data_IF_119854051647
#
_entry.id   IF_119854051647
#
_cell.length_a   1.000
_cell.length_b   1.000
_cell.length_c   1.000
_cell.angle_alpha   90.00
_cell.angle_beta   90.00
_cell.angle_gamma   90.00
#
_symmetry.space_group_name_H-M   'P 1'
#
loop_
_entity.id
_entity.type
_entity.pdbx_description
1 polymer ?
#
# COMPACT_ATOMS: atom_id res chain seq x y z
N UNK A 1 60.63 -26.35 9.91
CA UNK A 1 59.52 -25.18 9.90
C UNK A 1 58.34 -25.49 10.60
N UNK A 2 58.21 -24.70 11.70
CA UNK A 2 57.32 -24.15 13.24
C UNK A 2 55.54 -24.75 12.68
N UNK A 3 55.38 -25.65 13.71
CA UNK A 3 53.83 -26.09 13.46
C UNK A 3 53.57 -24.85 14.28
N UNK A 4 52.39 -23.92 13.41
CA UNK A 4 51.49 -23.08 14.25
C UNK A 4 50.27 -23.20 15.05
N UNK A 5 51.12 -23.43 16.48
CA UNK A 5 49.83 -23.57 17.70
C UNK A 5 48.47 -23.03 16.86
N UNK A 6 47.10 -23.91 17.32
CA UNK A 6 45.74 -23.63 17.44
C UNK A 6 45.89 -22.90 18.68
N UNK A 7 46.36 -22.48 19.41
CA UNK A 7 46.37 -21.31 21.03
C UNK A 7 46.16 -20.26 20.61
N UNK A 8 45.94 -19.63 19.13
CA UNK A 8 45.63 -18.14 18.85
C UNK A 8 43.84 -18.06 18.89
N UNK A 9 43.37 -19.10 18.08
CA UNK A 9 41.85 -19.05 17.69
C UNK A 9 41.03 -18.68 19.00
N UNK A 10 41.58 -19.04 20.10
CA UNK A 10 40.66 -19.49 21.66
C UNK A 10 40.55 -17.99 22.93
N UNK A 11 41.90 -17.66 22.33
CA UNK A 11 41.74 -16.06 23.12
C UNK A 11 41.77 -14.85 22.63
N UNK A 12 41.91 -14.46 21.25
CA UNK A 12 41.17 -13.40 20.24
C UNK A 12 39.68 -13.57 19.77
N UNK A 13 39.56 -14.76 19.10
CA UNK A 13 38.08 -14.76 18.65
C UNK A 13 36.66 -14.49 19.19
N UNK A 14 36.90 -15.37 20.39
CA UNK A 14 35.76 -14.88 21.31
C UNK A 14 35.60 -12.63 21.61
N UNK A 15 36.95 -12.10 21.78
CA UNK A 15 36.73 -10.70 21.59
C UNK A 15 36.43 -10.36 20.69
N UNK A 16 36.65 -10.63 18.99
CA UNK A 16 36.26 -10.41 17.31
C UNK A 16 34.84 -10.62 17.64
N UNK A 17 34.53 -11.89 17.85
CA UNK A 17 33.07 -12.59 17.52
C UNK A 17 31.98 -11.38 18.41
N UNK A 18 32.75 -11.00 20.12
CA UNK A 18 31.59 -9.87 20.45
C UNK A 18 32.08 -8.85 20.20
N UNK A 19 32.84 -8.22 19.67
CA UNK A 19 32.69 -7.00 18.74
C UNK A 19 31.93 -6.76 17.59
N UNK A 20 32.34 -7.80 17.06
CA UNK A 20 31.23 -8.19 15.60
C UNK A 20 29.71 -7.94 16.31
N UNK A 21 29.28 -8.85 17.06
CA UNK A 21 27.67 -8.65 17.70
C UNK A 21 27.44 -7.58 18.20
N UNK A 22 28.35 -6.54 18.57
CA UNK A 22 28.16 -5.82 19.08
C UNK A 22 27.89 -5.08 18.25
N UNK A 23 28.47 -4.83 17.02
CA UNK A 23 28.77 -4.04 16.32
C UNK A 23 27.06 -3.76 15.30
N UNK A 24 26.48 -5.14 15.45
CA UNK A 24 25.69 -5.71 14.50
C UNK A 24 24.47 -5.31 15.45
N UNK A 25 24.29 -5.26 17.05
CA UNK A 25 23.21 -5.05 17.64
C UNK A 25 23.18 -3.38 17.79
N UNK A 26 24.59 -2.54 17.54
CA UNK A 26 24.27 -1.15 17.37
C UNK A 26 23.48 -0.85 16.17
N UNK A 27 23.40 -1.42 15.34
CA UNK A 27 23.18 -1.39 13.57
C UNK A 27 21.87 -1.68 13.84
N UNK A 28 21.47 -2.67 14.07
CA UNK A 28 20.09 -2.79 14.77
C UNK A 28 19.06 -1.70 15.23
N UNK A 29 20.09 -1.10 16.60
CA UNK A 29 19.41 0.23 16.90
C UNK A 29 18.96 1.43 15.98
N UNK A 30 20.09 1.52 15.30
CA UNK A 30 20.41 2.63 14.31
C UNK A 30 19.43 2.34 13.46
N UNK A 31 18.97 1.09 13.01
CA UNK A 31 17.67 1.08 11.66
C UNK A 31 16.25 1.23 12.20
N UNK A 32 16.09 0.71 13.74
CA UNK A 32 15.01 0.86 14.08
C UNK A 32 14.61 2.17 14.70
N UNK A 33 15.57 2.81 14.89
CA UNK A 33 15.69 4.21 15.44
C UNK A 33 14.84 5.28 13.93
N UNK A 34 16.40 5.12 12.84
CA UNK A 34 15.58 5.47 11.44
C UNK A 34 14.24 5.66 11.00
N UNK A 35 13.66 4.21 11.22
CA UNK A 35 12.38 3.57 10.82
C UNK A 35 11.41 4.43 11.36
N UNK A 36 11.79 4.51 13.25
CA UNK A 36 10.61 5.05 13.95
C UNK A 36 10.49 6.73 13.53
N UNK A 37 11.72 7.76 13.44
CA UNK A 37 11.69 8.49 12.82
C UNK A 37 10.72 9.26 11.53
N UNK A 38 11.31 8.05 10.89
CA UNK A 38 10.53 8.27 9.59
C UNK A 38 9.26 8.43 9.14
N UNK A 39 8.76 6.68 10.31
CA UNK A 39 7.66 6.94 10.42
C UNK A 39 6.87 7.93 11.46
N UNK A 40 7.02 9.30 12.52
CA UNK A 40 6.58 9.72 13.33
C UNK A 40 6.49 11.25 12.67
N UNK A 41 7.40 11.52 10.85
CA UNK A 41 7.50 12.80 10.72
C UNK A 41 5.94 12.21 9.17
N UNK A 42 5.80 10.84 8.80
CA UNK A 42 4.80 10.65 8.23
C UNK A 42 3.45 10.87 9.03
N UNK A 43 3.72 10.41 10.04
CA UNK A 43 2.30 10.87 11.08
C UNK A 43 2.09 12.04 11.74
N UNK A 44 3.12 12.81 11.98
CA UNK A 44 3.03 14.22 11.81
C UNK A 44 3.22 15.20 10.99
N UNK A 45 3.16 14.80 9.81
CA UNK A 45 2.40 15.68 8.59
C UNK A 45 0.96 15.27 8.75
N UNK A 46 0.34 14.29 8.81
CA UNK A 46 -1.08 13.90 8.91
C UNK A 46 -1.77 14.99 10.28
N UNK A 47 -1.63 15.01 11.55
CA UNK A 47 -1.79 15.96 12.42
C UNK A 47 -1.42 17.62 11.85
N UNK A 48 -0.61 17.71 11.22
CA UNK A 48 -0.74 19.34 10.68
C UNK A 48 -1.05 19.50 9.89
N UNK A 49 -1.76 18.96 8.75
CA UNK A 49 -2.44 18.92 7.15
C UNK A 49 -3.77 18.63 7.87
N UNK A 50 -4.15 18.02 8.83
CA UNK A 50 -5.54 17.72 9.27
C UNK A 50 -6.16 18.02 10.77
N UNK A 51 -6.79 18.73 10.96
CA UNK A 51 -6.58 18.99 12.58
C UNK A 51 -7.64 17.67 13.44
N UNK A 52 -8.52 16.75 12.53
CA UNK A 52 -8.90 15.39 13.08
C UNK A 52 -7.91 14.19 13.38
N UNK A 53 -6.82 14.78 12.86
CA UNK A 53 -5.31 13.87 13.19
C UNK A 53 -4.77 14.05 14.20
N UNK A 54 -5.09 14.96 14.62
CA UNK A 54 -4.12 15.77 15.76
C UNK A 54 -4.43 14.99 17.20
N UNK A 55 -5.25 13.98 17.34
CA UNK A 55 -5.90 13.60 18.38
C UNK A 55 -5.21 11.66 18.33
N UNK A 56 -4.64 11.70 17.48
CA UNK A 56 -4.30 10.18 16.72
C UNK A 56 -2.86 10.02 17.52
N UNK A 57 -3.11 8.88 18.38
CA UNK A 57 -1.89 8.32 19.62
C UNK A 57 -0.64 7.72 18.48
N UNK A 58 0.79 9.09 18.32
CA UNK A 58 1.74 8.26 17.42
C UNK A 58 2.76 6.83 18.37
N UNK A 59 2.55 7.03 19.63
CA UNK A 59 3.23 5.71 20.67
C UNK A 59 3.09 4.45 19.64
N UNK A 60 3.82 3.79 19.63
CA UNK A 60 3.76 2.04 18.96
C UNK A 60 3.61 1.34 20.49
N UNK A 61 2.40 0.50 20.14
CA UNK A 61 1.83 -0.48 21.42
C UNK A 61 2.66 -1.87 20.89
N UNK A 62 3.49 -2.13 22.06
CA UNK A 62 4.11 -3.45 21.68
C UNK A 62 3.70 -4.75 22.74
N UNK A 63 2.15 -4.44 23.70
CA UNK A 63 1.79 -5.31 23.75
C UNK A 63 1.12 -6.67 23.07
N UNK A 64 1.23 -7.78 23.95
CA UNK A 64 0.81 -8.89 23.17
C UNK A 64 -0.86 -8.75 22.48
N UNK A 65 -1.67 -7.87 23.67
CA UNK A 65 -2.62 -8.29 22.87
C UNK A 65 -3.04 -7.18 21.87
N UNK A 66 -2.15 -5.72 21.92
CA UNK A 66 -2.31 -5.41 20.28
C UNK A 66 -2.00 -6.39 19.47
N UNK A 67 -1.14 -7.14 19.04
CA UNK A 67 -0.57 -7.89 18.42
C UNK A 67 -1.50 -9.05 18.17
N UNK A 68 -2.56 -9.40 18.69
CA UNK A 68 -3.67 -10.72 18.70
C UNK A 68 -4.76 -9.53 17.85
N UNK A 69 -5.10 -8.81 18.08
CA UNK A 69 -6.23 -7.48 17.96
C UNK A 69 -6.01 -7.26 16.07
N UNK A 70 -4.58 -7.36 15.46
CA UNK A 70 -4.36 -6.71 14.05
C UNK A 70 -4.91 -7.13 12.60
N UNK A 71 -5.00 -8.86 13.05
CA UNK A 71 -6.14 -9.52 12.37
C UNK A 71 -7.76 -9.11 11.98
N UNK A 72 -8.15 -8.95 13.42
CA UNK A 72 -9.45 -8.52 13.67
C UNK A 72 -9.52 -7.16 12.92
N UNK A 73 -8.60 -6.24 13.54
CA UNK A 73 -8.96 -4.80 13.13
C UNK A 73 -8.37 -4.54 11.58
N UNK A 74 -7.98 -4.83 10.91
CA UNK A 74 -7.70 -5.50 9.48
C UNK A 74 -9.39 -5.91 8.78
N UNK A 75 -9.49 -7.29 9.23
CA UNK A 75 -10.90 -7.15 8.86
C UNK A 75 -12.20 -6.52 8.93
N UNK A 76 -12.13 -5.44 9.84
CA UNK A 76 -12.68 -4.73 10.23
C UNK A 76 -13.37 -3.51 9.50
N UNK A 77 -11.88 -2.97 9.33
CA UNK A 77 -11.91 -1.93 8.48
C UNK A 77 -11.82 -2.00 6.65
N UNK A 78 -11.44 -3.19 6.54
CA UNK A 78 -12.03 -4.03 5.33
C UNK A 78 -13.14 -3.89 4.67
N UNK A 79 -14.04 -4.69 6.03
CA UNK A 79 -15.54 -4.81 5.71
C UNK A 79 -16.11 -3.31 5.27
N UNK A 80 -15.37 -2.45 5.91
CA UNK A 80 -16.46 -1.05 6.24
C UNK A 80 -15.56 0.08 4.90
N UNK A 81 -15.33 -0.57 3.89
CA UNK A 81 -14.56 0.02 2.44
C UNK A 81 -15.58 0.76 1.91
N UNK A 82 -16.03 1.90 1.86
CA UNK A 82 -16.89 2.48 1.00
C UNK A 82 -15.89 2.90 -0.48
N UNK A 83 -16.35 2.06 -2.09
CA UNK A 83 -15.73 2.81 -2.60
C UNK A 83 -15.76 4.42 -2.92
N UNK A 84 -15.09 5.59 -3.43
CA UNK A 84 -15.04 6.76 -3.28
C UNK A 84 -14.35 7.25 -4.91
N UNK A 85 -14.85 8.61 -5.19
CA UNK A 85 -14.33 9.21 -5.96
C UNK A 85 -14.10 10.45 -6.21
N UNK A 86 -12.79 11.25 -7.00
CA UNK A 86 -12.30 12.62 -6.66
C UNK A 86 -13.40 13.62 -8.11
N UNK A 87 -14.02 13.94 -7.73
CA UNK A 87 -14.11 15.24 -9.02
C UNK A 87 -13.06 15.84 -9.62
N UNK A 88 -13.18 15.60 -10.97
CA UNK A 88 -11.90 16.29 -11.70
C UNK A 88 -12.19 17.12 -12.39
N UNK A 89 -13.74 17.42 -12.40
CA UNK A 89 -14.57 18.54 -12.52
C UNK A 89 -15.59 19.59 -11.93
N UNK A 90 -15.82 20.23 -11.74
CA UNK A 90 -16.97 21.01 -11.43
C UNK A 90 -18.72 20.45 -12.21
N UNK A 91 -19.57 20.07 -11.32
CA UNK A 91 -20.91 19.52 -11.46
C UNK A 91 -21.82 20.42 -10.67
N UNK A 92 -22.34 21.27 -11.60
CA UNK A 92 -23.37 22.15 -10.65
C UNK A 92 -25.01 21.14 -11.00
N UNK A 93 -25.51 21.13 -9.54
CA UNK A 93 -27.15 20.54 -9.29
C UNK A 93 -27.96 21.33 -9.78
N UNK A 94 -28.63 21.04 -10.95
CA UNK A 94 -29.72 21.49 -11.39
C UNK A 94 -31.25 21.13 -10.76
N UNK A 95 -31.00 19.60 -10.82
CA UNK A 95 -32.14 19.29 -10.65
C UNK A 95 -31.86 18.59 -8.64
N UNK A 96 -33.13 17.80 -7.92
CA UNK A 96 -32.71 16.98 -6.47
C UNK A 96 -32.39 16.36 -6.30
N UNK A 97 -32.85 14.90 -7.32
CA UNK A 97 -31.74 13.62 -8.03
C UNK A 97 -30.69 13.86 -8.28
N UNK A 98 -30.05 15.26 -8.59
CA UNK A 98 -28.49 15.12 -8.80
C UNK A 98 -27.46 15.88 -7.74
N UNK A 99 -26.00 15.05 -8.05
CA UNK A 99 -25.13 15.39 -6.77
C UNK A 99 -23.96 16.11 -7.39
N UNK A 100 -24.83 17.36 -7.33
CA UNK A 100 -23.46 18.49 -6.93
C UNK A 100 -22.41 18.63 -6.65
N UNK A 101 -21.24 19.01 -6.98
CA UNK A 101 -19.63 18.88 -6.96
C UNK A 101 -18.64 20.33 -7.20
N UNK A 102 -17.81 20.13 -6.27
CA UNK A 102 -16.32 20.85 -7.04
C UNK A 102 -15.35 19.98 -7.18
N UNK A 103 -14.59 20.07 -8.35
CA UNK A 103 -13.33 20.09 -8.41
C UNK A 103 -12.58 19.80 -7.16
N UNK A 104 -11.95 18.35 -7.42
CA UNK A 104 -10.98 17.64 -6.47
C UNK A 104 -12.42 17.52 -4.68
N UNK A 105 -13.68 17.39 -4.77
CA UNK A 105 -14.40 17.00 -4.06
C UNK A 105 -14.47 15.49 -3.53
N UNK A 106 -14.68 14.61 -2.85
CA UNK A 106 -14.34 13.56 -2.09
C UNK A 106 -16.10 12.80 -2.20
N UNK A 107 -16.63 12.19 -3.53
CA UNK A 107 -18.04 11.84 -3.37
C UNK A 107 -17.26 10.00 -2.92
N UNK A 108 -18.80 9.88 -1.64
CA UNK A 108 -18.88 8.71 -1.65
C UNK A 108 -19.77 8.15 -2.61
N UNK A 109 -19.13 6.43 -3.37
CA UNK A 109 -19.73 6.45 -4.79
C UNK A 109 -20.85 5.13 -3.67
N UNK A 110 -22.25 5.10 -3.84
CA UNK A 110 -22.93 4.30 -3.28
C UNK A 110 -23.44 3.21 -4.33
N UNK A 111 -23.36 3.89 -5.78
CA UNK A 111 -23.72 2.70 -6.76
C UNK A 111 -23.34 2.85 -7.77
N UNK A 112 -22.56 1.90 -8.58
CA UNK A 112 -22.13 1.96 -10.07
C UNK A 112 -22.79 1.36 -10.89
N UNK A 113 -24.00 0.53 -11.10
CA UNK A 113 -24.69 -0.04 -11.75
C UNK A 113 -24.92 0.25 -13.29
N UNK A 114 -24.82 1.75 -13.51
CA UNK A 114 -24.61 2.32 -14.63
C UNK A 114 -23.28 2.42 -15.16
N UNK A 115 -22.67 2.57 -16.14
CA UNK A 115 -21.35 2.82 -16.67
C UNK A 115 -21.07 4.56 -16.68
N UNK A 116 -22.35 5.12 -17.18
CA UNK A 116 -22.50 7.16 -17.44
C UNK A 116 -22.92 7.89 -15.83
N UNK A 117 -23.38 6.91 -15.67
CA UNK A 117 -24.47 7.61 -14.38
C UNK A 117 -24.10 6.63 -13.14
N UNK A 118 -23.25 7.40 -12.07
CA UNK A 118 -23.36 7.02 -10.58
C UNK A 118 -24.04 7.37 -9.77
N UNK A 119 -24.42 6.70 -8.38
CA UNK A 119 -24.83 7.59 -7.23
C UNK A 119 -23.94 7.82 -6.71
N UNK A 120 -23.89 8.42 -5.64
CA UNK A 120 -22.98 8.97 -4.59
C UNK A 120 -23.59 9.93 -3.64
N UNK A 121 -22.31 10.18 -2.51
CA UNK A 121 -22.81 11.12 -1.11
C UNK A 121 -21.80 11.65 -0.91
N UNK A 122 -21.97 13.12 -0.53
CA UNK A 122 -21.49 14.31 -0.62
C UNK A 122 -22.09 14.95 0.53
N UNK A 123 -21.38 15.36 1.66
CA UNK A 123 -21.94 16.00 2.62
C UNK A 123 -23.15 15.53 3.14
N UNK A 124 -23.40 14.83 3.29
CA UNK A 124 -24.85 14.21 3.68
C UNK A 124 -25.81 14.51 2.60
N UNK A 125 -25.49 14.51 1.39
CA UNK A 125 -26.40 15.26 0.22
C UNK A 125 -26.54 13.66 -0.68
N UNK A 126 -27.24 12.90 -1.19
CA UNK A 126 -27.13 11.97 -1.90
C UNK A 126 -27.55 12.17 -3.52
N UNK A 127 -27.36 11.80 -4.62
CA UNK A 127 -27.68 12.42 -5.95
C UNK A 127 -26.88 11.28 -7.04
N UNK A 128 -27.49 11.51 -8.15
CA UNK A 128 -26.50 11.08 -9.54
C UNK A 128 -25.70 11.84 -9.82
N UNK A 129 -24.92 11.39 -10.50
CA UNK A 129 -23.25 12.22 -11.54
C UNK A 129 -23.13 11.54 -12.48
N UNK A 130 -22.22 12.36 -13.66
CA UNK A 130 -21.90 11.53 -14.31
C UNK A 130 -20.57 11.18 -13.88
N UNK A 131 -20.60 9.76 -14.13
CA UNK A 131 -19.16 8.63 -13.76
C UNK A 131 -17.78 9.44 -14.57
N UNK A 132 -17.94 10.36 -15.98
CA UNK A 132 -16.41 10.52 -16.56
C UNK A 132 -16.00 12.18 -15.89
N UNK A 133 -16.96 12.72 -14.85
CA UNK A 133 -16.40 13.61 -14.48
C UNK A 133 -15.77 13.54 -12.84
N UNK A 134 -15.45 12.07 -12.58
CA UNK A 134 -14.63 11.74 -11.31
C UNK A 134 -13.89 11.07 -11.75
N UNK A 135 -12.52 10.58 -11.21
CA UNK A 135 -11.52 9.86 -10.81
C UNK A 135 -11.80 8.81 -9.55
N UNK A 136 -12.11 7.20 -10.01
CA UNK A 136 -12.42 6.22 -8.86
C UNK A 136 -10.77 6.57 -7.67
N UNK A 137 -11.16 7.26 -6.36
CA UNK A 137 -9.93 6.97 -5.53
C UNK A 137 -10.09 5.26 -4.85
N UNK A 138 -9.03 4.76 -4.89
CA UNK A 138 -8.62 3.54 -5.07
C UNK A 138 -9.49 3.30 -3.54
N UNK A 139 -10.09 1.96 -3.81
CA UNK A 139 -11.17 1.65 -2.76
C UNK A 139 -10.58 0.83 -1.17
N UNK A 140 -9.41 1.33 -0.83
CA UNK A 140 -8.63 0.83 -0.15
C UNK A 140 -8.61 1.37 1.50
N UNK A 141 -8.60 2.57 1.91
CA UNK A 141 -8.31 2.96 2.70
C UNK A 141 -9.88 3.38 4.11
N UNK A 142 -9.43 3.88 5.33
CA UNK A 142 -10.21 4.72 6.11
C UNK A 142 -10.91 5.87 5.63
N UNK A 143 -11.98 6.77 6.10
CA UNK A 143 -11.81 8.06 5.51
C UNK A 143 -10.84 8.75 4.73
N UNK A 144 -11.55 9.63 3.71
CA UNK A 144 -10.26 9.75 3.10
C UNK A 144 -9.46 11.29 3.53
N UNK A 145 -8.33 11.28 3.20
CA UNK A 145 -7.47 11.97 4.21
C UNK A 145 -6.61 13.11 3.01
N UNK A 146 -7.11 14.44 2.90
CA UNK A 146 -5.67 15.14 1.62
C UNK A 146 -4.25 14.93 1.83
N UNK A 147 -4.44 14.88 3.37
CA UNK A 147 -2.84 14.71 4.02
C UNK A 147 -1.95 13.52 3.09
N UNK A 148 -2.60 12.62 3.05
CA UNK A 148 -2.50 11.16 2.30
C UNK A 148 -2.47 10.84 1.24
N UNK A 149 -2.90 12.26 0.33
CA UNK A 149 -3.21 12.45 -1.17
C UNK A 149 -2.11 12.59 -1.72
N UNK A 150 -1.28 12.30 -2.46
CA UNK A 150 0.00 12.50 -3.23
C UNK A 150 -0.55 13.35 -4.12
N UNK A 151 -1.44 13.65 -5.22
CA UNK A 151 -2.06 14.32 -6.28
C UNK A 151 -2.49 15.54 -5.95
N UNK A 152 -2.74 15.93 -4.59
CA UNK A 152 -3.40 17.03 -3.64
C UNK A 152 -2.08 17.89 -2.70
N UNK A 153 -1.12 16.88 -1.73
CA UNK A 153 0.00 16.78 -0.86
C UNK A 153 1.03 16.51 -1.13
N UNK A 154 1.87 16.86 -1.98
CA UNK A 154 3.29 16.38 -2.64
C UNK A 154 4.34 16.33 -1.11
N UNK A 155 3.86 16.95 -0.78
CA UNK A 155 4.74 16.59 0.66
C UNK A 155 5.03 15.20 0.91
N UNK A 156 3.79 14.71 1.14
CA UNK A 156 3.44 12.87 1.48
C UNK A 156 4.38 11.87 0.65
N UNK A 157 4.95 12.19 -0.31
CA UNK A 157 5.63 11.69 -1.38
C UNK A 157 6.91 11.44 -1.00
N UNK A 158 7.42 12.95 -0.75
CA UNK A 158 8.91 12.85 -0.03
C UNK A 158 9.08 12.63 1.14
N UNK A 159 7.77 12.18 1.90
CA UNK A 159 8.20 11.60 3.62
C UNK A 159 8.03 9.68 3.13
N UNK A 160 7.03 9.49 2.42
CA UNK A 160 7.16 8.10 2.51
C UNK A 160 8.04 7.56 1.25
N UNK A 161 8.15 8.18 -0.10
CA UNK A 161 9.48 7.52 -1.05
C UNK A 161 10.76 7.94 -0.67
N UNK A 162 10.98 9.38 0.45
CA UNK A 162 12.56 9.76 0.24
C UNK A 162 12.66 9.33 1.87
N UNK A 163 12.31 9.23 3.01
CA UNK A 163 12.23 9.05 4.16
C UNK A 163 12.10 7.31 4.43
N UNK A 164 10.43 7.24 4.52
CA UNK A 164 9.81 5.82 4.91
C UNK A 164 10.31 4.68 4.66
N UNK A 165 10.90 4.72 3.04
CA UNK A 165 10.97 3.49 2.29
C UNK A 165 12.36 3.44 2.05
N UNK A 166 13.59 4.14 2.12
CA UNK A 166 14.71 3.93 2.23
C UNK A 166 15.13 3.52 3.58
N UNK A 167 14.57 3.95 4.52
CA UNK A 167 14.77 3.29 6.21
C UNK A 167 14.12 1.84 6.42
N UNK A 168 12.88 1.45 6.02
CA UNK A 168 12.73 0.18 5.56
C UNK A 168 12.97 -0.93 4.38
N UNK A 169 13.66 -0.21 3.79
CA UNK A 169 14.93 -1.12 2.20
C UNK A 169 15.73 -1.44 3.67
N UNK A 170 16.42 -0.37 4.30
CA UNK A 170 17.73 -0.55 4.80
C UNK A 170 17.65 -1.61 6.05
N UNK A 171 16.51 -2.10 6.60
CA UNK A 171 16.07 -3.39 7.38
C UNK A 171 16.04 -4.28 6.76
N UNK A 172 15.21 -4.43 5.53
CA UNK A 172 15.31 -5.71 4.01
C UNK A 172 16.38 -6.12 3.80
N UNK A 173 17.68 -4.41 3.82
CA UNK A 173 18.94 -5.44 3.20
C UNK A 173 19.67 -5.73 4.10
N UNK A 174 19.34 -5.59 5.74
CA UNK A 174 20.27 -5.94 7.08
C UNK A 174 20.37 -7.51 7.17
N UNK A 175 21.47 -8.09 6.61
CA UNK A 175 21.43 -9.55 6.76
C UNK A 175 20.83 -10.17 5.69
N UNK A 176 20.61 -9.84 4.65
CA UNK A 176 20.52 -10.46 2.86
C UNK A 176 21.97 -10.96 3.09
N UNK A 177 21.48 -12.46 2.08
CA UNK A 177 22.62 -13.34 2.06
C UNK A 177 23.26 -12.63 0.30
N UNK A 178 24.16 -12.49 0.43
CA UNK A 178 24.82 -12.37 -1.39
C UNK A 178 24.75 -13.99 -1.46
N UNK A 179 24.80 -14.22 -3.29
CA UNK A 179 24.59 -15.22 -3.97
C UNK A 179 25.93 -15.81 -3.64
N UNK A 180 26.27 -17.04 -3.17
CA UNK A 180 27.50 -17.82 -3.19
C UNK A 180 28.39 -18.24 -4.29
N UNK A 181 27.56 -17.83 -5.71
CA UNK A 181 28.94 -18.16 -6.99
C UNK A 181 28.30 -16.98 -8.14
N UNK A 182 29.01 -15.86 -8.16
CA UNK A 182 28.85 -15.22 -9.53
C UNK A 182 27.91 -14.23 -9.53
N UNK A 183 27.57 -13.23 -8.88
CA UNK A 183 26.97 -12.02 -9.37
C UNK A 183 25.62 -12.17 -9.74
N UNK A 184 24.86 -12.92 -9.19
CA UNK A 184 23.54 -12.87 -9.12
C UNK A 184 22.94 -11.36 -8.51
N UNK A 185 21.93 -11.20 -8.86
CA UNK A 185 21.29 -10.07 -8.17
C UNK A 185 20.64 -10.58 -6.80
N UNK A 186 20.97 -9.54 -6.07
CA UNK A 186 20.80 -9.38 -4.44
C UNK A 186 19.99 -8.07 -4.18
N UNK A 187 18.62 -8.45 -3.97
CA UNK A 187 17.79 -7.29 -3.49
C UNK A 187 16.06 -7.88 -2.59
N UNK A 188 16.07 -6.82 -2.14
CA UNK A 188 15.06 -6.96 -1.27
C UNK A 188 13.86 -7.59 -1.99
N UNK A 189 13.14 -7.24 -2.92
CA UNK A 189 11.98 -7.47 -3.87
C UNK A 189 12.26 -8.93 -4.55
N UNK A 190 13.50 -9.80 -4.80
CA UNK A 190 13.37 -11.05 -4.90
C UNK A 190 12.56 -12.13 -3.66
N UNK A 191 13.53 -11.46 -2.51
CA UNK A 191 12.98 -12.23 -1.63
C UNK A 191 11.30 -11.77 -1.37
N UNK A 192 11.04 -10.54 -1.17
CA UNK A 192 9.65 -10.69 -1.10
C UNK A 192 8.69 -11.48 -2.43
N UNK A 193 9.05 -10.98 -3.79
CA UNK A 193 8.29 -12.19 -4.57
C UNK A 193 8.07 -13.49 -4.64
N UNK A 194 9.24 -13.99 -4.09
CA UNK A 194 9.02 -15.85 -3.44
C UNK A 194 8.32 -15.59 -2.37
N UNK A 195 8.42 -15.16 -1.32
CA UNK A 195 7.89 -15.33 0.10
C UNK A 195 6.34 -15.03 -0.44
N UNK A 196 6.28 -13.99 -1.02
CA UNK A 196 4.70 -13.63 -1.59
C UNK A 196 3.90 -14.88 -2.37
N UNK A 197 4.46 -15.46 -3.25
CA UNK A 197 4.30 -16.97 -3.83
C UNK A 197 4.03 -17.66 -2.92
N UNK A 198 5.13 -17.87 -2.14
CA UNK A 198 4.83 -19.39 -1.50
C UNK A 198 3.57 -19.31 -0.67
N UNK A 199 3.21 -18.29 0.23
CA UNK A 199 2.40 -18.11 0.93
C UNK A 199 1.18 -18.72 0.49
N UNK A 200 0.66 -18.34 -1.05
CA UNK A 200 -0.60 -18.92 -1.78
C UNK A 200 -0.37 -19.86 -2.75
N UNK A 201 1.05 -20.73 -2.45
CA UNK A 201 0.93 -21.84 -2.95
C UNK A 201 0.53 -22.95 -2.88
N UNK A 202 -0.07 -23.54 -1.30
CA UNK A 202 -0.86 -24.37 -1.12
C UNK A 202 -2.36 -24.34 -1.68
N UNK A 203 -2.85 -22.71 -2.14
CA UNK A 203 -4.38 -22.67 -2.25
C UNK A 203 -4.40 -22.52 -3.62
N UNK A 204 -3.05 -21.97 -4.49
CA UNK A 204 -2.68 -21.46 -5.75
C UNK A 204 -3.84 -21.42 -7.25
N UNK A 205 -4.44 -22.70 -7.37
CA UNK A 205 -5.65 -22.64 -8.42
C UNK A 205 -6.91 -22.17 -8.06
N UNK A 206 -7.24 -21.55 -6.46
CA UNK A 206 -8.37 -20.95 -6.05
C UNK A 206 -8.05 -19.50 -6.07
N UNK A 207 -6.99 -19.15 -5.26
CA UNK A 207 -6.41 -18.34 -4.82
C UNK A 207 -6.31 -16.99 -6.68
N UNK A 208 -5.54 -17.91 -7.40
CA UNK A 208 -5.39 -17.67 -8.74
C UNK A 208 -6.62 -17.19 -9.78
N UNK A 209 -7.32 -18.30 -9.36
CA UNK A 209 -9.09 -18.19 -9.87
C UNK A 209 -9.46 -17.02 -9.91
N UNK A 210 -9.81 -16.81 -8.17
CA UNK A 210 -10.19 -16.04 -7.96
C UNK A 210 -10.00 -14.53 -8.20
N UNK A 211 -8.76 -14.14 -8.24
CA UNK A 211 -7.99 -13.12 -8.47
C UNK A 211 -7.90 -12.70 -10.05
N UNK A 212 -7.70 -13.52 -10.57
CA UNK A 212 -7.86 -13.20 -12.50
C UNK A 212 -9.77 -12.77 -12.54
N UNK A 213 -10.56 -13.60 -12.25
CA UNK A 213 -11.63 -13.41 -12.35
C UNK A 213 -12.72 -12.32 -11.59
N UNK A 214 -11.76 -11.47 -10.71
CA UNK A 214 -12.00 -10.00 -10.03
C UNK A 214 -11.71 -9.06 -10.94
N UNK A 215 -10.25 -9.71 -11.59
CA UNK A 215 -9.56 -8.41 -12.36
C UNK A 215 -9.91 -8.33 -14.10
N UNK A 216 -10.86 -9.53 -13.98
CA UNK A 216 -11.21 -9.52 -15.74
C UNK A 216 -12.22 -9.56 -15.92
N UNK A 217 -13.37 -9.69 -15.31
CA UNK A 217 -14.63 -9.50 -15.38
C UNK A 217 -15.15 -8.18 -14.37
N UNK A 218 -14.14 -7.56 -13.83
CA UNK A 218 -14.69 -6.28 -12.92
C UNK A 218 -15.57 -6.57 -11.86
N UNK A 219 -16.03 -7.92 -11.47
CA UNK A 219 -16.67 -8.74 -10.83
C UNK A 219 -16.40 -7.69 -9.00
N UNK A 220 -17.51 -7.16 -8.82
CA UNK A 220 -17.41 -6.95 -7.51
C UNK A 220 -16.81 -7.91 -6.62
N UNK A 221 -16.25 -7.38 -5.22
CA UNK A 221 -15.36 -8.41 -4.57
C UNK A 221 -16.93 -8.91 -3.42
N UNK A 222 -16.95 -10.32 -3.86
CA UNK A 222 -18.69 -10.17 -3.22
C UNK A 222 -18.61 -10.81 -1.93
N UNK A 223 -18.48 -9.46 -0.79
CA UNK A 223 -18.08 -9.18 0.40
C UNK A 223 -17.02 -10.10 0.92
N UNK A 224 -16.06 -10.92 0.10
CA UNK A 224 -14.75 -11.15 0.51
C UNK A 224 -13.46 -10.16 0.40
N UNK A 225 -13.77 -10.33 2.32
CA UNK A 225 -11.98 -9.59 2.54
C UNK A 225 -11.09 -10.47 1.69
N UNK A 226 -10.45 -10.09 1.01
CA UNK A 226 -8.27 -10.80 1.13
C UNK A 226 -8.08 -11.06 2.64
N UNK A 227 -7.35 -11.95 2.36
CA UNK A 227 -6.30 -12.15 3.39
C UNK A 227 -4.95 -11.43 3.36
N UNK A 228 -4.52 -10.96 4.79
CA UNK A 228 -2.72 -10.36 4.20
C UNK A 228 -2.12 -11.11 2.89
N UNK A 229 -2.00 -12.13 3.17
CA UNK A 229 -1.28 -12.81 2.11
C UNK A 229 -1.82 -13.03 0.55
N UNK A 230 -3.03 -13.02 0.51
CA UNK A 230 -3.65 -12.97 -0.50
C UNK A 230 -3.30 -11.78 -1.48
N UNK A 231 -3.76 -10.21 -0.49
CA UNK A 231 -3.37 -9.07 -0.86
C UNK A 231 -1.85 -8.49 -1.45
N UNK A 232 -1.20 -9.53 -0.53
CA UNK A 232 0.31 -9.28 -0.66
C UNK A 232 0.84 -9.85 -2.40
N UNK A 233 0.23 -11.32 -2.35
CA UNK A 233 0.66 -12.06 -3.77
C UNK A 233 -0.08 -10.64 -4.96
N UNK A 234 -1.18 -10.43 -4.54
CA UNK A 234 -1.60 -9.32 -5.32
C UNK A 234 -1.32 -8.31 -6.16
N UNK A 235 -0.73 -7.46 -4.69
CA UNK A 235 -0.03 -6.68 -4.87
C UNK A 235 1.40 -6.47 -5.64
N UNK A 236 1.99 -7.37 -5.24
CA UNK A 236 3.57 -7.72 -6.00
C UNK A 236 3.26 -8.27 -7.58
N UNK A 237 2.01 -9.03 -7.79
CA UNK A 237 1.81 -9.67 -9.60
C UNK A 237 1.46 -7.38 -9.93
N UNK A 238 0.84 -7.18 -9.41
CA UNK A 238 0.05 -5.75 -10.07
C UNK A 238 1.63 -5.33 -9.98
N UNK A 239 2.28 -5.22 -9.27
CA UNK A 239 3.28 -4.01 -9.16
C UNK A 239 4.59 -4.63 -10.53
N UNK A 240 4.50 -6.11 -10.32
CA UNK A 240 5.42 -6.33 -11.46
C UNK A 240 5.00 -6.42 -13.09
N UNK A 241 3.86 -6.72 -12.86
CA UNK A 241 2.86 -6.45 -14.34
C UNK A 241 2.98 -4.77 -15.32
N UNK A 242 3.31 -4.03 -14.23
CA UNK A 242 2.87 -2.63 -14.76
C UNK A 242 4.34 -1.92 -14.78
N UNK A 243 5.64 -2.26 -13.54
CA UNK A 243 6.70 -1.79 -13.78
C UNK A 243 8.07 -2.74 -14.38
N UNK A 244 7.42 -4.36 -14.78
CA UNK A 244 8.14 -4.80 -15.87
C UNK A 244 8.15 -4.10 -17.46
N UNK A 245 6.92 -3.98 -17.73
CA UNK A 245 6.50 -3.46 -18.77
C UNK A 245 6.88 -1.78 -19.22
N UNK A 246 7.48 -1.38 -17.82
CA UNK A 246 7.92 0.39 -17.71
C UNK A 246 9.78 -0.25 -17.95
N UNK A 247 10.17 -1.66 -18.16
CA UNK A 247 11.85 -1.47 -17.69
C UNK A 247 11.91 -1.03 -16.42
N UNK A 248 10.54 -0.78 -15.01
CA UNK A 248 11.77 0.10 -13.65
C UNK A 248 12.25 -1.01 -12.89
N UNK A 249 13.09 -0.30 -12.05
CA UNK A 249 14.01 -1.13 -11.45
C UNK A 249 13.47 -1.53 -10.37
N UNK A 250 14.33 -2.55 -9.31
CA UNK A 250 13.71 -2.92 -7.95
C UNK A 250 13.31 -2.77 -7.11
N UNK A 251 14.37 -1.23 -7.14
CA UNK A 251 14.04 0.35 -5.69
C UNK A 251 12.61 0.94 -6.37
N UNK A 252 12.57 0.78 -7.68
CA UNK A 252 11.18 1.32 -8.34
C UNK A 252 9.59 0.80 -7.20
N UNK A 253 10.10 -0.94 -7.79
CA UNK A 253 8.73 -1.62 -7.18
C UNK A 253 9.21 -2.07 -6.08
N UNK A 254 9.89 -2.16 -5.18
CA UNK A 254 9.61 -1.58 -3.59
C UNK A 254 8.95 -0.77 -3.28
N UNK A 255 9.27 0.48 -3.49
CA UNK A 255 8.70 1.87 -3.09
C UNK A 255 7.35 1.67 -3.74
N UNK A 256 6.70 1.19 -4.53
CA UNK A 256 6.02 1.26 -4.95
C UNK A 256 5.09 0.19 -4.32
N UNK A 257 5.58 -1.19 -3.77
CA UNK A 257 4.82 -1.81 -3.48
C UNK A 257 4.66 -1.79 -1.36
N UNK A 258 5.79 -0.50 -1.03
CA UNK A 258 5.33 0.04 0.13
C UNK A 258 4.18 0.98 0.09
N UNK A 259 4.10 2.00 -1.29
CA UNK A 259 3.00 2.54 -1.25
C UNK A 259 0.99 2.10 -1.19
N UNK A 260 1.31 0.66 -1.82
CA UNK A 260 0.62 -0.57 -2.05
C UNK A 260 -0.09 -0.74 -0.54
N UNK A 261 1.01 -1.24 -0.03
CA UNK A 261 0.11 -1.35 1.86
C UNK A 261 0.27 -0.59 2.70
N UNK A 262 0.53 0.84 2.42
CA UNK A 262 0.03 1.97 2.72
C UNK A 262 -1.06 2.26 2.55
N UNK A 263 -1.49 2.16 1.59
CA UNK A 263 -3.42 2.66 0.94
C UNK A 263 -3.75 1.57 1.44
N UNK A 264 -3.44 0.01 1.17
CA UNK A 264 -4.19 -0.60 1.77
C UNK A 264 -4.07 -0.58 3.54
N UNK A 265 -3.39 -0.44 4.56
CA UNK A 265 -2.86 0.37 6.23
C UNK A 265 -2.71 -1.60 6.45
N UNK A 266 -2.05 -1.90 5.44
CA UNK A 266 -1.65 -3.58 5.66
C UNK A 266 -0.32 -4.17 6.00
N UNK A 267 0.78 -2.75 5.42
CA UNK A 267 2.14 -2.79 5.62
C UNK A 267 2.68 -3.73 6.72
N UNK A 268 2.23 -3.47 8.42
CA UNK A 268 2.54 -3.69 9.32
C UNK A 268 2.08 -5.33 8.81
N UNK A 269 1.10 -6.01 8.61
CA UNK A 269 0.59 -7.54 8.69
C UNK A 269 1.73 -8.14 7.16
N UNK A 270 1.79 -7.56 6.33
CA UNK A 270 2.70 -7.84 5.12
C UNK A 270 4.25 -8.28 5.78
N UNK A 271 4.74 -7.58 6.62
CA UNK A 271 5.99 -7.95 7.32
C UNK A 271 5.67 -9.34 7.97
N UNK A 272 4.95 -9.24 8.84
CA UNK A 272 4.18 -10.43 9.34
C UNK A 272 4.31 -12.03 8.68
N UNK A 273 3.85 -11.82 7.24
CA UNK A 273 3.35 -12.34 6.25
C UNK A 273 4.90 -13.13 5.46
N UNK A 274 5.98 -11.91 5.63
CA UNK A 274 7.22 -12.22 4.68
C UNK A 274 8.08 -13.04 5.79
N UNK A 275 7.61 -12.33 7.22
CA UNK A 275 8.88 -12.72 8.07
C UNK A 275 8.29 -14.90 9.12
N UNK A 276 7.19 -14.87 8.59
CA UNK A 276 6.70 -15.84 8.67
C UNK A 276 6.71 -17.12 7.54
N UNK A 277 7.30 -16.57 6.56
CA UNK A 277 8.09 -17.03 5.00
C UNK A 277 9.29 -18.19 5.83
N UNK A 278 9.48 -19.18 6.96
CA UNK A 278 10.60 -19.67 7.56
C UNK A 278 11.15 -20.11 6.65
N UNK A 279 11.21 -21.15 5.68
CA UNK A 279 12.16 -21.26 5.01
C UNK A 279 12.42 -20.43 3.80
N UNK A 280 12.00 -19.67 3.19
CA UNK A 280 12.30 -18.41 2.50
C UNK A 280 13.17 -17.14 2.78
N UNK A 281 13.02 -16.90 4.43
CA UNK A 281 13.43 -16.27 5.11
C UNK A 281 15.02 -16.95 5.42
N UNK A 282 15.07 -17.85 5.58
CA UNK A 282 16.20 -18.94 6.03
C UNK A 282 17.50 -18.90 4.43
N UNK A 283 16.85 -19.19 3.84
CA UNK A 283 17.35 -18.74 1.97
C UNK A 283 17.52 -17.70 2.02
N UNK A 284 16.77 -16.81 2.19
CA UNK A 284 17.57 -14.98 2.26
C UNK A 284 18.17 -14.55 3.21
N UNK A 285 17.79 -14.85 4.29
CA UNK A 285 18.80 -14.13 5.49
C UNK A 285 19.80 -14.69 6.35
N UNK A 286 20.97 -14.10 6.49
CA UNK A 286 21.32 -14.38 7.87
C UNK A 286 20.94 -14.88 9.04
N UNK A 287 20.88 -15.44 10.33
CA UNK A 287 20.62 -15.74 11.81
C UNK A 287 20.67 -14.17 12.22
N UNK A 288 21.36 -13.31 12.04
CA UNK A 288 21.70 -12.03 13.06
C UNK A 288 20.31 -10.89 12.16
N UNK A 289 20.00 -11.66 10.93
CA UNK A 289 18.89 -10.42 10.50
C UNK A 289 17.74 -9.88 11.08
N UNK A 290 16.83 -8.72 11.01
CA UNK A 290 15.46 -8.77 11.67
C UNK A 290 14.84 -9.86 11.29
N UNK A 291 14.79 -10.65 10.00
CA UNK A 291 13.82 -11.38 9.48
C UNK A 291 14.67 -12.71 9.98
N UNK A 292 15.29 -12.94 10.27
CA UNK A 292 15.50 -14.41 11.26
C UNK A 292 15.70 -14.57 13.09
N UNK A 293 15.14 -13.23 13.08
CA UNK A 293 15.29 -12.93 15.07
C UNK A 293 13.53 -12.76 15.31
N UNK A 294 13.45 -12.80 16.44
CA UNK A 294 12.24 -11.68 16.83
C UNK A 294 11.47 -10.25 16.93
N UNK A 295 13.35 -9.85 16.20
CA UNK A 295 13.31 -8.24 16.19
C UNK A 295 12.05 -7.63 15.33
N UNK A 296 11.58 -8.42 14.02
CA UNK A 296 10.77 -8.13 13.12
C UNK A 296 9.70 -8.00 13.86
N UNK A 297 9.15 -8.35 15.34
CA UNK A 297 7.73 -7.76 15.54
C UNK A 297 8.08 -6.11 16.44
N UNK A 298 8.99 -5.96 16.97
CA UNK A 298 8.82 -4.53 16.94
C UNK A 298 8.99 -3.45 15.88
N UNK A 299 9.47 -4.34 14.85
CA UNK A 299 9.41 -3.32 13.36
C UNK A 299 7.66 -3.25 12.93
N UNK A 300 7.10 -4.82 13.37
CA UNK A 300 5.89 -4.15 12.80
C UNK A 300 4.63 -3.39 13.65
N UNK A 301 5.36 -3.76 15.39
CA UNK A 301 4.35 -2.52 16.26
C UNK A 301 5.04 -0.79 15.55
N UNK A 302 6.02 -0.57 15.10
CA UNK A 302 6.39 0.62 14.43
C UNK A 302 5.37 0.99 13.16
N UNK A 303 5.74 0.17 12.29
CA UNK A 303 4.63 0.44 11.31
C UNK A 303 3.10 0.43 11.16
N UNK A 304 2.75 -0.51 12.83
CA UNK A 304 1.51 -0.60 12.51
C UNK A 304 0.35 1.03 12.91
N UNK A 305 1.91 2.12 13.59
CA UNK A 305 1.23 3.20 13.43
C UNK A 305 0.75 3.95 12.24
N UNK A 306 1.60 3.65 11.47
CA UNK A 306 0.41 4.10 9.83
C UNK A 306 -0.92 3.66 9.85
N UNK A 307 -1.17 2.36 9.99
CA UNK A 307 -2.80 2.23 9.57
C UNK A 307 -3.52 2.79 10.32
N UNK A 308 -2.98 3.81 11.39
CA UNK A 308 -3.89 4.85 11.99
C UNK A 308 -4.71 6.30 11.03
N UNK A 309 -3.72 6.08 9.36
CA UNK A 309 -3.63 7.08 8.48
C UNK A 309 -4.23 6.56 7.30
N UNK A 310 -4.98 7.24 6.60
CA UNK A 310 -5.80 6.93 5.40
C UNK A 310 -5.06 7.75 4.22
N UNK A 311 -3.94 6.26 3.44
CA UNK A 311 -3.37 6.94 2.12
C UNK A 311 -4.15 6.38 0.99
N UNK A 312 -3.40 7.64 -0.02
CA UNK A 312 -4.05 7.32 -1.42
C UNK A 312 -2.99 7.83 -2.25
N UNK A 313 -2.13 6.91 -2.69
CA UNK A 313 -0.29 7.13 -3.13
C UNK A 313 -0.21 6.63 -4.52
N UNK A 314 0.26 6.80 -5.73
CA UNK A 314 -0.23 6.45 -6.79
C UNK A 314 1.32 5.66 -6.66
N UNK A 315 0.67 3.57 -6.98
CA UNK A 315 1.71 3.19 -7.48
C UNK A 315 2.56 3.07 -8.52
N UNK A 316 2.14 4.18 -9.62
CA UNK A 316 2.97 4.25 -10.48
C UNK A 316 3.29 5.77 -11.11
N UNK A 317 3.46 6.45 -9.49
CA UNK A 317 4.58 7.53 -9.60
C UNK A 317 5.78 7.47 -10.24
N UNK A 318 6.40 6.67 -9.81
CA UNK A 318 8.16 6.88 -11.12
C UNK A 318 8.19 5.96 -12.50
N UNK A 319 6.99 5.82 -12.26
CA UNK A 319 6.65 5.44 -13.82
C UNK A 319 6.57 6.04 -15.14
N UNK A 320 7.25 5.90 -16.27
CA UNK A 320 7.02 6.96 -17.11
C UNK A 320 5.46 7.15 -17.82
N UNK A 321 4.97 8.27 -17.85
CA UNK A 321 3.82 9.04 -17.63
C UNK A 321 3.35 8.33 -19.32
N UNK A 322 2.08 7.62 -19.24
CA UNK A 322 1.83 7.06 -20.69
C UNK A 322 1.06 7.94 -21.46
N UNK A 323 2.05 7.85 -22.80
CA UNK A 323 1.41 9.88 -23.59
C UNK A 323 -0.20 9.03 -24.30
N UNK A 324 -1.04 8.70 -23.42
CA UNK A 324 -2.03 8.91 -24.24
C UNK A 324 -2.63 9.86 -25.25
N UNK A 325 -2.99 9.10 -26.47
CA UNK A 325 -2.99 10.07 -27.61
C UNK A 325 -3.69 11.24 -27.14
N UNK A 326 -3.76 12.53 -26.80
CA UNK A 326 -4.48 13.39 -26.85
C UNK A 326 -4.92 13.73 -28.41
N UNK A 327 -6.51 12.94 -28.11
CA UNK A 327 -7.57 13.78 -29.47
C UNK A 327 -8.55 12.88 -29.09
N UNK A 328 -9.34 13.69 -27.86
CA UNK A 328 -10.89 14.07 -28.11
C UNK A 328 -10.88 14.44 -27.62
N UNK A 329 -11.91 16.06 -27.67
CA UNK A 329 -12.13 17.34 -27.08
C UNK A 329 -13.28 16.87 -26.27
N UNK A 330 -13.17 17.67 -25.08
CA UNK A 330 -14.54 18.12 -24.52
C UNK A 330 -16.00 18.25 -24.95
N UNK A 331 -16.49 16.69 -25.21
CA UNK A 331 -17.99 17.06 -26.00
C UNK A 331 -18.25 17.72 -24.49
N UNK A 332 -18.94 19.25 -24.51
CA UNK A 332 -19.88 19.86 -23.80
C UNK A 332 -21.14 19.13 -24.01
N UNK A 333 -21.59 19.20 -25.36
CA UNK A 333 -22.42 19.30 -25.84
C UNK A 333 -23.20 17.55 -26.22
N UNK A 334 -22.40 16.89 -25.11
CA UNK A 334 -22.89 15.13 -25.80
C UNK A 334 -23.58 14.98 -24.44
N UNK A 335 -23.44 15.22 -23.22
CA UNK A 335 -24.16 14.57 -22.16
C UNK A 335 -25.62 15.19 -21.93
N UNK A 336 -26.19 16.32 -22.35
CA UNK A 336 -27.12 16.73 -22.53
C UNK A 336 -27.88 16.14 -23.34
N UNK A 337 -27.82 15.86 -24.56
CA UNK A 337 -28.11 15.01 -25.83
C UNK A 337 -28.28 13.64 -25.59
N UNK A 338 -26.96 13.01 -24.51
CA UNK A 338 -27.15 11.66 -24.45
C UNK A 338 -28.14 11.08 -23.40
N UNK A 339 -28.58 12.21 -22.38
CA UNK A 339 -29.59 12.16 -20.96
C UNK A 339 -30.89 12.12 -21.87
N UNK A 340 -31.38 12.60 -22.52
CA UNK A 340 -32.04 12.95 -23.39
C UNK A 340 -32.62 12.24 -24.33
N UNK A 341 -31.60 11.46 -25.45
CA UNK A 341 -31.65 10.66 -26.49
C UNK A 341 -32.31 9.14 -26.12
N UNK A 342 -31.55 8.91 -24.44
CA UNK A 342 -31.82 7.41 -23.62
C UNK A 342 -33.12 7.19 -23.02
N UNK A 343 -33.85 7.94 -22.85
CA UNK A 343 -35.52 8.16 -22.41
C UNK A 343 -35.29 7.31 -21.47
N UNK A 344 -34.42 7.64 -20.12
CA UNK A 344 -34.74 6.56 -18.91
C UNK A 344 -35.76 7.43 -17.87
N UNK A 345 -36.01 8.46 -18.15
CA UNK A 345 -37.37 8.82 -17.46
C UNK A 345 -38.41 9.59 -18.50
N UNK A 346 -39.34 8.74 -18.29
CA UNK A 346 -40.46 9.13 -19.03
C UNK A 346 -41.13 9.83 -17.53
N UNK A 347 -41.41 11.05 -17.32
CA UNK A 347 -42.39 11.84 -17.03
C UNK A 347 -42.96 12.54 -17.93
N UNK A 348 -44.22 12.15 -18.44
CA UNK A 348 -45.45 12.95 -18.53
C UNK A 348 -46.00 13.67 -18.36
N UNK A 349 -45.28 15.53 -18.25
CA UNK A 349 -45.81 16.28 -17.65
C UNK A 349 -46.14 17.31 -18.55
N UNK A 350 -47.39 17.29 -19.16
CA UNK A 350 -48.45 18.40 -19.44
C UNK A 350 -49.80 17.73 -19.76
N UNK A 351 -50.83 17.96 -19.71
CA UNK A 351 -51.64 17.78 -20.52
C UNK A 351 -53.25 17.76 -19.45
#
# INVERSE_FOLDING_TARGET
QRRKSGLGSLLFGDNEDAEALKAKNIKQTELVADLREAILQVARHFQCVEPKACGIELTADYSMESHQKDHENYVAVSRTRRRRAKALLDFERHDDDELGFRKNDIITIISQKDEHCWVGELNGLRGWFPAKFVEILDERSKEYSLAGDDTVTEAVTDLVRGALCPALKAIFEHGLKKPSILGGPCHPWLFIEEAAGKEVERDFDSVYSRLVLCKTYRLDEDGKVLTPEELLYRAVQSVNMSHDTAHAQMDVKFRSLICVGLNEQVLHLWLEVLCSSLQTVEKWYQPWSFQRSPGWVQIKCELRVLSKFAFSLSQDWELPVKKEESEKKPLKDGVQDMLVKHHLFSWDIDG
#
